data_IF_502735224456
#
_entry.id   IF_502735224456
#
_cell.length_a   1.000
_cell.length_b   1.000
_cell.length_c   1.000
_cell.angle_alpha   90.00
_cell.angle_beta   90.00
_cell.angle_gamma   90.00
#
_symmetry.space_group_name_H-M   'P 1'
#
loop_
_entity.id
_entity.type
_entity.pdbx_description
1 polymer ?
#
# COMPACT_ATOMS: atom_id res chain seq x y z
N UNK A 1 -13.07 -19.82 -23.58
CA UNK A 1 -13.79 -19.85 -22.85
C UNK A 1 -13.45 -20.61 -21.51
N UNK A 2 -12.21 -21.42 -21.09
CA UNK A 2 -11.67 -22.03 -20.22
C UNK A 2 -11.23 -20.90 -19.42
N UNK A 3 -10.80 -19.38 -19.71
CA UNK A 3 -9.61 -18.30 -18.90
C UNK A 3 -10.93 -17.45 -18.40
N UNK A 4 -12.29 -17.46 -18.59
CA UNK A 4 -13.29 -16.55 -18.43
C UNK A 4 -14.08 -17.01 -17.09
N UNK A 5 -13.82 -18.28 -16.90
CA UNK A 5 -14.07 -18.92 -15.37
C UNK A 5 -13.35 -18.97 -14.30
N UNK A 6 -11.68 -18.66 -14.72
CA UNK A 6 -10.90 -18.20 -13.45
C UNK A 6 -10.80 -17.19 -13.50
N UNK A 7 -11.13 -16.40 -14.01
CA UNK A 7 -11.39 -14.87 -13.86
C UNK A 7 -12.18 -14.33 -13.10
N UNK A 8 -13.45 -14.91 -13.14
CA UNK A 8 -14.70 -14.75 -12.69
C UNK A 8 -14.65 -15.26 -11.02
N UNK A 9 -13.50 -16.40 -11.02
CA UNK A 9 -13.14 -16.94 -9.57
C UNK A 9 -12.45 -16.20 -8.80
N UNK A 10 -11.67 -15.20 -9.74
CA UNK A 10 -10.65 -14.26 -8.54
C UNK A 10 -11.40 -13.05 -9.01
N UNK A 11 -11.99 -12.53 -9.92
CA UNK A 11 -12.75 -11.21 -9.15
C UNK A 11 -13.76 -11.49 -7.67
N UNK A 12 -14.14 -12.84 -7.48
CA UNK A 12 -14.89 -13.32 -6.44
C UNK A 12 -14.33 -13.66 -5.37
N UNK A 13 -12.57 -14.01 -5.60
CA UNK A 13 -12.15 -13.79 -4.45
C UNK A 13 -11.41 -12.33 -3.74
N UNK A 14 -11.58 -11.73 -4.38
CA UNK A 14 -11.04 -9.92 -4.19
C UNK A 14 -12.92 -9.50 -3.56
N UNK A 15 -13.80 -9.99 -3.71
CA UNK A 15 -15.29 -8.92 -3.47
C UNK A 15 -15.69 -9.61 -2.03
N UNK A 16 -15.09 -10.62 -1.21
CA UNK A 16 -16.05 -10.99 0.24
C UNK A 16 -14.95 -10.41 0.99
N UNK A 17 -15.22 -9.39 1.59
CA UNK A 17 -16.24 -9.28 2.88
C UNK A 17 -15.54 -7.54 3.46
N UNK A 18 -17.03 -7.34 3.93
CA UNK A 18 -16.94 -5.94 4.56
C UNK A 18 -17.45 -4.12 3.88
N UNK A 19 -18.32 -3.71 3.78
CA UNK A 19 -18.62 -2.79 3.36
C UNK A 19 -18.48 -1.61 4.11
N UNK A 20 -17.21 -1.46 3.69
CA UNK A 20 -16.63 0.24 3.83
C UNK A 20 -17.92 1.19 3.26
N UNK A 21 -19.17 2.35 4.02
CA UNK A 21 -20.26 2.84 3.71
C UNK A 21 -19.43 3.41 2.50
N UNK A 22 -20.06 3.42 1.27
CA UNK A 22 -19.35 4.07 0.15
C UNK A 22 -19.93 5.57 0.03
N UNK A 23 -18.60 6.66 -0.05
CA UNK A 23 -18.50 8.19 -0.61
C UNK A 23 -17.68 7.37 -1.73
N UNK A 24 -18.53 7.74 -2.85
CA UNK A 24 -18.16 7.53 -3.78
C UNK A 24 -16.83 8.34 -4.47
N UNK A 25 -15.14 7.62 -4.34
CA UNK A 25 -14.48 7.73 -4.06
C UNK A 25 -13.71 7.69 -5.63
N UNK A 26 -13.24 9.43 -5.96
CA UNK A 26 -12.94 9.48 -7.77
C UNK A 26 -11.10 10.04 -7.22
N UNK A 27 -10.16 8.84 -7.61
CA UNK A 27 -8.74 9.65 -7.74
C UNK A 27 -8.57 10.91 -8.69
N UNK A 28 -8.28 11.49 -8.41
CA UNK A 28 -7.25 12.60 -9.12
C UNK A 28 -5.66 12.64 -9.74
N UNK A 29 -5.42 13.12 -10.67
CA UNK A 29 -3.90 13.10 -10.87
C UNK A 29 -3.22 13.98 -10.06
N UNK A 30 -2.12 13.77 -9.31
CA UNK A 30 -1.40 14.82 -8.80
C UNK A 30 -0.69 15.44 -9.36
N UNK A 31 -0.26 16.84 -8.91
CA UNK A 31 0.24 18.33 -9.66
C UNK A 31 1.66 17.71 -10.27
N UNK A 32 2.13 16.48 -10.11
CA UNK A 32 3.37 16.33 -10.68
C UNK A 32 3.12 14.93 -10.72
N UNK A 33 3.73 14.20 -12.45
CA UNK A 33 3.56 12.79 -12.56
C UNK A 33 4.99 11.96 -12.33
N UNK A 34 5.08 11.27 -11.79
CA UNK A 34 6.31 10.21 -11.64
C UNK A 34 7.00 9.53 -13.06
N UNK A 35 7.83 9.50 -14.06
CA UNK A 35 8.64 8.73 -14.88
C UNK A 35 8.67 7.18 -13.99
N UNK A 36 8.79 6.38 -15.18
CA UNK A 36 8.75 5.00 -14.44
C UNK A 36 10.60 4.80 -14.18
N UNK A 37 10.61 3.84 -13.24
CA UNK A 37 12.02 3.53 -13.10
C UNK A 37 12.47 2.29 -13.89
N UNK A 38 13.34 1.72 -14.16
CA UNK A 38 14.24 0.79 -14.81
C UNK A 38 13.49 -0.70 -14.31
N UNK A 39 13.01 -0.93 -13.18
CA UNK A 39 12.37 -2.42 -12.17
C UNK A 39 10.67 -1.91 -12.90
N UNK A 40 10.25 -0.95 -13.08
CA UNK A 40 8.95 -1.03 -13.67
C UNK A 40 8.68 -1.36 -15.37
N UNK A 41 9.79 -0.55 -16.28
CA UNK A 41 10.09 -1.03 -17.51
C UNK A 41 9.85 -2.33 -17.97
N UNK A 42 11.07 -3.25 -16.97
CA UNK A 42 11.50 -4.47 -17.27
C UNK A 42 9.75 -5.31 -16.94
N UNK A 43 8.89 -5.05 -15.94
CA UNK A 43 8.17 -5.84 -15.37
C UNK A 43 6.78 -5.71 -16.59
N UNK A 44 6.81 -4.22 -17.00
CA UNK A 44 5.78 -3.83 -17.79
C UNK A 44 5.99 -4.72 -19.69
N UNK A 45 7.27 -4.64 -19.62
CA UNK A 45 7.84 -5.67 -21.10
C UNK A 45 7.13 -7.06 -20.58
N UNK A 46 6.92 -7.69 -19.79
CA UNK A 46 6.52 -8.59 -19.86
C UNK A 46 4.58 -9.04 -19.47
N UNK A 47 4.34 -8.02 -19.06
CA UNK A 47 3.28 -8.10 -18.56
C UNK A 47 2.33 -7.46 -19.15
N UNK A 48 2.61 -7.19 -20.25
CA UNK A 48 1.68 -6.30 -21.98
C UNK A 48 0.91 -7.07 -22.18
N UNK A 49 -0.10 -6.98 -21.41
CA UNK A 49 -1.61 -7.71 -21.98
C UNK A 49 -2.42 -6.89 -21.40
N UNK A 50 -3.09 -6.06 -22.39
CA UNK A 50 -4.04 -4.96 -22.50
C UNK A 50 -5.72 -5.54 -22.38
N UNK A 51 -5.71 -6.54 -22.39
CA UNK A 51 -7.29 -6.94 -21.96
C UNK A 51 -6.66 -7.43 -20.04
N UNK A 52 -5.91 -7.65 -19.80
CA UNK A 52 -5.75 -8.34 -18.53
C UNK A 52 -5.73 -6.54 -17.64
N UNK A 53 -4.65 -5.49 -18.19
CA UNK A 53 -4.80 -4.74 -17.65
C UNK A 53 -6.24 -3.24 -17.45
N UNK A 54 -7.33 -4.24 -18.62
CA UNK A 54 -8.87 -3.35 -18.56
C UNK A 54 -9.43 -4.49 -17.59
N UNK A 55 -9.44 -4.99 -17.58
CA UNK A 55 -10.05 -6.08 -16.18
C UNK A 55 -9.46 -5.91 -14.83
N UNK A 56 -8.34 -5.49 -14.68
CA UNK A 56 -7.71 -4.43 -13.50
C UNK A 56 -8.52 -3.72 -13.11
N UNK A 57 -8.23 -2.77 -14.00
CA UNK A 57 -8.83 -1.43 -14.16
C UNK A 57 -10.10 -1.23 -13.88
N UNK A 58 -10.78 -2.08 -14.47
CA UNK A 58 -12.32 -2.18 -14.16
C UNK A 58 -12.85 -3.29 -12.78
N UNK A 59 -12.02 -3.71 -12.15
CA UNK A 59 -11.84 -3.96 -10.97
C UNK A 59 -12.29 -3.31 -9.73
N UNK A 60 -10.85 -2.68 -10.23
CA UNK A 60 -10.47 -1.05 -9.01
C UNK A 60 -11.74 -0.44 -9.60
N UNK A 61 -12.54 -0.09 -10.64
CA UNK A 61 -13.72 1.26 -10.41
C UNK A 61 -14.60 0.62 -10.15
N UNK A 62 -15.12 -0.78 -10.02
CA UNK A 62 -16.18 -1.58 -9.41
C UNK A 62 -16.43 -1.45 -7.97
N UNK A 63 -15.13 -1.55 -7.71
CA UNK A 63 -14.97 -1.53 -5.76
C UNK A 63 -14.82 -0.31 -5.53
N UNK A 64 -14.95 1.04 -6.27
CA UNK A 64 -14.92 2.32 -6.35
C UNK A 64 -14.14 2.71 -5.20
N UNK A 65 -12.90 2.22 -6.14
CA UNK A 65 -11.57 2.03 -5.40
C UNK A 65 -11.09 1.84 -4.56
N UNK A 66 -11.89 1.03 -3.06
CA UNK A 66 -11.66 0.40 -1.96
C UNK A 66 -10.52 0.28 -1.75
N UNK A 67 -9.93 -1.23 -2.09
CA UNK A 67 -9.11 -1.91 -2.33
C UNK A 67 -7.59 -1.34 -2.62
N UNK A 68 -7.65 -0.40 -3.71
CA UNK A 68 -6.62 0.31 -4.09
C UNK A 68 -6.36 1.72 -2.80
N UNK A 69 -7.15 1.80 -2.19
CA UNK A 69 -7.41 2.69 -0.72
C UNK A 69 -6.58 2.38 0.17
N UNK A 70 -7.11 1.22 0.56
CA UNK A 70 -6.37 0.24 1.45
C UNK A 70 -4.97 0.14 1.21
N UNK A 71 -4.83 -0.08 -0.07
CA UNK A 71 -3.06 -0.36 -0.30
C UNK A 71 -2.06 1.26 0.16
N UNK A 72 -3.32 1.91 -0.32
CA UNK A 72 -2.22 3.03 -0.41
C UNK A 72 -2.43 3.33 1.11
N UNK A 73 -3.16 3.61 2.22
CA UNK A 73 -3.11 3.40 3.29
C UNK A 73 -2.06 2.87 4.39
N UNK A 74 -2.02 1.40 3.55
CA UNK A 74 -0.95 0.60 3.99
C UNK A 74 0.88 1.00 3.73
N UNK A 75 0.95 1.63 2.37
CA UNK A 75 2.06 2.09 2.42
C UNK A 75 2.64 3.06 3.36
N UNK A 76 1.24 4.32 3.53
CA UNK A 76 2.09 5.10 4.36
C UNK A 76 2.26 4.53 5.21
N UNK A 77 1.70 3.28 5.97
CA UNK A 77 2.33 3.12 7.79
C UNK A 77 3.60 2.69 7.36
N UNK A 78 4.60 1.74 6.71
CA UNK A 78 5.47 1.35 6.45
C UNK A 78 6.49 2.25 5.54
N UNK A 79 6.01 3.69 5.12
CA UNK A 79 6.71 4.26 4.23
C UNK A 79 7.82 4.93 4.94
N UNK A 80 7.95 5.28 6.51
CA UNK A 80 9.29 5.67 6.88
C UNK A 80 10.50 4.38 6.54
N UNK A 81 10.16 3.30 7.49
CA UNK A 81 10.71 2.45 7.85
C UNK A 81 11.12 1.44 6.47
N UNK A 82 10.53 1.60 5.21
CA UNK A 82 10.81 1.50 3.85
C UNK A 82 11.88 2.64 3.51
N UNK A 83 11.35 3.79 3.40
CA UNK A 83 12.24 4.91 3.08
C UNK A 83 14.02 4.60 3.64
N UNK A 84 14.29 4.47 4.79
CA UNK A 84 15.25 4.51 5.67
C UNK A 84 15.65 3.10 5.11
N UNK A 85 15.34 2.22 4.91
CA UNK A 85 15.39 0.46 3.90
C UNK A 85 16.05 0.76 2.68
N UNK A 86 15.58 1.27 2.38
CA UNK A 86 15.24 1.69 0.76
C UNK A 86 16.70 2.12 0.64
N UNK A 87 17.09 3.28 0.92
CA UNK A 87 18.05 4.49 0.74
C UNK A 87 19.14 3.96 1.18
N UNK A 88 19.62 2.69 2.35
CA UNK A 88 20.70 2.15 2.59
C UNK A 88 21.02 0.93 1.62
N UNK A 89 20.09 0.71 1.10
CA UNK A 89 20.18 -0.72 -0.08
C UNK A 89 20.44 -0.14 -1.41
N UNK A 90 20.10 0.93 -1.94
CA UNK A 90 20.17 2.12 -3.24
C UNK A 90 19.00 1.18 -4.30
N UNK A 91 17.77 1.08 -3.36
CA UNK A 91 17.01 0.50 -4.11
C UNK A 91 16.34 1.84 -4.88
N UNK A 92 14.96 1.43 -5.91
CA UNK A 92 14.26 2.13 -6.87
C UNK A 92 12.90 2.20 -6.20
N UNK A 93 12.13 3.90 -5.84
CA UNK A 93 10.98 3.67 -5.27
C UNK A 93 9.97 2.48 -5.42
N UNK A 94 9.74 1.93 -6.76
CA UNK A 94 8.87 0.81 -6.86
C UNK A 94 9.33 -0.25 -6.21
N UNK A 95 10.55 -0.59 -5.72
CA UNK A 95 11.08 -1.69 -4.87
C UNK A 95 9.69 -1.81 -4.05
N UNK A 96 9.38 -0.81 -3.38
CA UNK A 96 8.57 -0.36 -1.94
C UNK A 96 7.17 -1.10 -2.55
N UNK A 97 6.68 -1.65 -3.28
CA UNK A 97 5.17 -2.21 -3.58
C UNK A 97 5.57 -3.77 -3.69
N UNK A 98 7.43 -4.08 -3.89
CA UNK A 98 7.23 -5.72 -4.67
C UNK A 98 6.61 -6.57 -2.82
N UNK A 99 7.17 -6.60 -1.99
CA UNK A 99 7.01 -7.25 -0.95
C UNK A 99 5.82 -7.07 -0.31
N UNK A 100 5.15 -6.07 -0.74
CA UNK A 100 3.85 -5.41 -0.05
C UNK A 100 2.96 -6.16 -0.83
N UNK A 101 2.72 -5.99 -2.01
CA UNK A 101 1.97 -7.22 -3.50
C UNK A 101 1.99 -8.38 -2.51
N UNK A 102 3.43 -9.34 -2.55
CA UNK A 102 3.90 -10.93 -2.04
C UNK A 102 3.06 -10.97 -0.64
N UNK A 103 3.01 -10.20 0.43
CA UNK A 103 3.19 -10.58 1.73
C UNK A 103 1.78 -10.01 2.12
N UNK A 104 1.37 -9.13 1.50
CA UNK A 104 0.07 -8.07 2.24
C UNK A 104 -0.93 -8.27 1.29
N UNK A 105 -1.48 -9.25 0.42
CA UNK A 105 -3.14 -9.38 0.21
C UNK A 105 -4.36 -9.74 0.94
N UNK A 106 -4.22 -8.73 2.07
CA UNK A 106 -5.71 -8.27 2.61
C UNK A 106 -5.80 -8.73 3.83
N UNK A 107 -4.76 -9.65 5.26
CA UNK A 107 -4.73 -9.68 6.10
C UNK A 107 -4.53 -8.57 7.05
N UNK A 108 -5.48 -7.83 7.01
CA UNK A 108 -5.50 -6.36 7.47
C UNK A 108 -4.50 -6.39 8.96
N UNK A 109 -4.28 -7.86 9.87
CA UNK A 109 -3.42 -7.54 11.10
C UNK A 109 -2.26 -7.67 11.34
N UNK A 110 -1.34 -8.33 10.01
CA UNK A 110 0.33 -8.25 10.23
C UNK A 110 0.60 -6.94 9.01
N UNK A 111 1.22 -6.12 9.66
CA UNK A 111 1.27 -5.06 9.01
C UNK A 111 3.26 -5.61 9.82
N UNK A 112 4.08 -6.28 8.91
CA UNK A 112 5.52 -6.36 8.67
C UNK A 112 6.64 -5.90 8.31
N UNK A 113 6.28 -4.98 8.45
CA UNK A 113 7.42 -3.68 7.39
C UNK A 113 8.97 -4.50 7.05
N UNK A 114 8.94 -5.25 8.38
CA UNK A 114 10.27 -5.72 8.44
C UNK A 114 10.65 -7.12 7.86
N UNK A 115 9.59 -8.21 7.64
CA UNK A 115 9.50 -9.17 6.49
C UNK A 115 9.16 -9.07 5.81
N UNK A 116 8.89 -7.68 4.50
CA UNK A 116 9.23 -6.67 3.44
C UNK A 116 10.23 -6.67 3.58
N UNK A 117 10.98 -6.03 4.43
CA UNK A 117 12.75 -5.31 4.25
C UNK A 117 13.21 -6.72 4.26
N UNK A 118 13.30 -7.89 4.42
CA UNK A 118 13.87 -9.11 4.60
C UNK A 118 13.99 -9.47 3.29
N UNK A 119 12.33 -9.85 2.43
CA UNK A 119 12.39 -10.15 1.42
C UNK A 119 13.07 -9.07 -0.10
N UNK A 120 13.26 -7.63 0.64
CA UNK A 120 13.99 -6.87 -0.34
C UNK A 120 15.30 -7.44 -0.39
N UNK A 121 15.78 -8.01 0.83
CA UNK A 121 17.72 -8.06 0.93
C UNK A 121 17.84 -9.22 -0.24
N UNK A 122 16.95 -10.15 -0.37
CA UNK A 122 17.24 -10.91 -1.19
C UNK A 122 16.71 -10.41 -2.91
N UNK A 123 16.94 -9.45 -2.83
CA UNK A 123 16.56 -8.68 -4.37
C UNK A 123 17.69 -7.78 -4.67
N UNK A 124 18.19 -7.51 -3.30
CA UNK A 124 19.43 -6.52 -3.79
C UNK A 124 20.73 -6.72 -4.77
N UNK A 125 21.01 -8.12 -4.57
CA UNK A 125 22.22 -8.57 -5.14
C UNK A 125 21.65 -9.06 -7.18
N UNK A 126 20.22 -8.93 -6.95
CA UNK A 126 20.07 -8.69 -8.58
C UNK A 126 20.18 -7.41 -9.70
N UNK A 127 20.88 -8.29 -10.55
CA UNK A 127 20.89 -6.86 -11.67
C UNK A 127 19.75 -7.07 -12.62
N UNK A 128 19.55 -6.19 -13.49
CA UNK A 128 18.46 -6.29 -14.23
C UNK A 128 18.31 -7.89 -14.97
N UNK A 129 19.11 -8.91 -15.19
CA UNK A 129 18.54 -9.76 -15.70
C UNK A 129 18.11 -10.85 -14.70
N UNK A 130 18.41 -10.89 -13.81
CA UNK A 130 18.12 -11.51 -12.05
C UNK A 130 16.63 -10.89 -11.61
N UNK A 131 16.60 -10.09 -11.71
CA UNK A 131 15.14 -9.31 -11.17
C UNK A 131 14.13 -10.51 -11.19
N UNK A 132 13.58 -10.70 -12.29
CA UNK A 132 12.71 -11.14 -12.96
C UNK A 132 12.55 -12.38 -12.30
N UNK A 133 13.61 -13.35 -12.43
CA UNK A 133 13.64 -14.43 -11.31
C UNK A 133 13.62 -14.58 -10.10
N UNK A 134 14.14 -13.88 -9.67
CA UNK A 134 14.37 -13.67 -7.98
C UNK A 134 12.52 -13.23 -8.04
N UNK A 135 12.06 -11.91 -8.38
CA UNK A 135 10.31 -11.59 -8.29
C UNK A 135 9.59 -13.05 -8.16
N UNK A 136 9.92 -14.08 -9.21
CA UNK A 136 9.46 -15.10 -9.43
C UNK A 136 9.33 -16.29 -8.34
N UNK A 137 10.93 -16.36 -7.91
CA UNK A 137 11.02 -17.26 -7.00
C UNK A 137 10.05 -16.79 -5.38
N UNK A 138 10.27 -15.72 -5.32
CA UNK A 138 9.34 -14.91 -3.73
C UNK A 138 8.32 -15.14 -4.17
N UNK A 139 7.53 -14.79 -5.67
CA UNK A 139 5.86 -15.19 -5.66
C UNK A 139 5.74 -16.94 -5.42
N UNK A 140 6.14 -18.00 -5.88
CA UNK A 140 6.26 -18.74 -5.13
C UNK A 140 5.93 -19.41 -3.99
N UNK A 141 7.03 -18.53 -3.75
CA UNK A 141 7.00 -18.98 -1.74
C UNK A 141 5.79 -17.96 -0.69
N UNK A 142 5.49 -17.28 -2.21
CA UNK A 142 4.31 -16.04 -1.39
C UNK A 142 2.57 -16.83 -1.34
N UNK A 143 2.83 -18.21 -1.81
CA UNK A 143 1.83 -19.36 -1.69
C UNK A 143 0.34 -17.95 -2.68
N UNK A 144 0.47 -17.14 -3.31
CA UNK A 144 -0.50 -16.98 -4.28
C UNK A 144 -0.94 -17.45 -5.04
N UNK A 145 -1.90 -17.82 -4.85
CA UNK A 145 -3.29 -18.81 -6.10
C UNK A 145 -3.26 -18.35 -7.33
N UNK A 146 -2.62 -16.90 -8.13
CA UNK A 146 -2.53 -16.48 -8.90
C UNK A 146 -1.24 -16.19 -10.02
N UNK A 147 -1.46 -16.51 -11.66
CA UNK A 147 -0.55 -16.25 -12.43
C UNK A 147 0.64 -14.88 -12.27
N UNK A 148 1.97 -15.63 -12.56
CA UNK A 148 2.96 -14.61 -12.53
C UNK A 148 2.59 -13.71 -12.85
N UNK A 149 2.01 -13.43 -14.46
CA UNK A 149 1.90 -12.29 -14.93
C UNK A 149 1.39 -11.27 -14.68
N UNK A 150 0.05 -12.19 -14.48
CA UNK A 150 -0.79 -11.49 -14.05
C UNK A 150 -0.53 -10.54 -12.59
N UNK A 151 0.06 -10.95 -11.67
CA UNK A 151 1.05 -10.31 -10.65
C UNK A 151 1.45 -9.38 -11.31
N UNK A 152 2.39 -9.49 -11.52
CA UNK A 152 3.41 -8.53 -12.14
C UNK A 152 2.40 -6.85 -13.13
N UNK A 153 2.01 -7.42 -13.56
CA UNK A 153 0.80 -6.27 -13.79
C UNK A 153 0.12 -5.79 -13.44
N UNK A 154 -0.49 -6.51 -12.27
CA UNK A 154 -1.57 -5.67 -11.37
C UNK A 154 -0.23 -4.76 -10.19
N UNK A 155 0.66 -5.31 -10.07
CA UNK A 155 2.29 -4.60 -9.42
C UNK A 155 2.02 -3.07 -10.27
N UNK A 156 2.08 -3.14 -11.62
CA UNK A 156 2.89 -2.23 -12.49
C UNK A 156 1.61 -1.09 -11.95
N UNK A 157 0.36 -1.75 -12.68
CA UNK A 157 -1.05 -1.13 -12.21
C UNK A 157 -0.60 0.07 -10.69
N UNK A 158 -0.53 -0.78 -9.48
CA UNK A 158 -0.82 -0.33 -8.09
C UNK A 158 0.31 0.84 -8.14
N UNK A 159 1.38 0.81 -8.79
CA UNK A 159 2.71 0.98 -8.41
C UNK A 159 2.28 3.06 -9.41
N UNK A 160 1.54 2.46 -10.42
CA UNK A 160 1.35 4.29 -10.95
C UNK A 160 -0.16 4.73 -10.71
N UNK A 161 -1.01 3.87 -9.87
CA UNK A 161 -2.46 4.75 -9.60
C UNK A 161 -1.74 5.03 -8.31
N UNK A 162 -0.67 4.65 -7.22
CA UNK A 162 -0.53 5.65 -6.13
C UNK A 162 0.99 6.48 -5.81
N UNK A 163 1.71 6.14 -6.87
CA UNK A 163 2.66 7.47 -7.13
C UNK A 163 2.23 8.56 -7.95
N UNK A 164 1.41 8.03 -9.12
CA UNK A 164 0.20 9.40 -9.36
C UNK A 164 -0.97 10.02 -9.37
N UNK A 165 -1.45 9.31 -8.68
CA UNK A 165 -3.29 9.80 -7.93
C UNK A 165 -3.07 10.24 -7.06
N UNK A 166 -3.33 11.29 -6.60
CA UNK A 166 -4.36 11.90 -5.32
C UNK A 166 -5.45 10.75 -5.10
N UNK A 167 -4.94 9.68 -3.84
CA UNK A 167 -5.99 8.85 -3.14
C UNK A 167 -6.46 9.55 -2.39
N UNK A 168 -7.00 10.44 -2.36
CA UNK A 168 -7.62 11.11 -0.86
C UNK A 168 -8.88 10.27 0.25
N UNK A 169 -8.40 10.35 1.20
CA UNK A 169 -8.91 9.10 2.11
C UNK A 169 -10.65 9.35 2.14
N UNK A 170 -11.41 8.79 1.88
CA UNK A 170 -12.81 8.82 2.44
C UNK A 170 -13.12 8.65 3.87
N UNK A 171 -13.02 9.78 4.52
CA UNK A 171 -13.95 9.91 5.96
C UNK A 171 -13.43 8.75 6.70
N UNK A 172 -12.62 10.02 7.87
CA UNK A 172 -12.55 8.73 9.20
C UNK A 172 -11.38 7.93 8.99
N UNK A 173 -10.27 8.25 8.79
CA UNK A 173 -8.69 7.36 9.45
C UNK A 173 -8.28 8.40 10.54
N UNK A 174 -8.82 7.94 11.92
CA UNK A 174 -7.76 7.71 12.84
C UNK A 174 -6.11 7.67 12.43
N UNK A 175 -5.46 8.81 12.12
CA UNK A 175 -3.99 8.82 11.93
C UNK A 175 -3.27 8.50 12.76
N UNK A 176 -2.62 7.45 13.41
CA UNK A 176 -1.67 6.98 14.20
C UNK A 176 -0.70 7.57 14.14
N UNK A 177 0.05 8.58 14.82
CA UNK A 177 0.90 9.13 15.24
C UNK A 177 2.35 8.52 16.30
N UNK A 178 3.18 8.17 16.20
CA UNK A 178 4.21 7.75 17.30
C UNK A 178 4.84 8.70 18.31
N UNK A 179 4.56 8.97 19.23
CA UNK A 179 4.81 10.04 19.89
C UNK A 179 6.17 10.02 20.30
N UNK A 180 6.79 11.30 19.58
CA UNK A 180 8.47 11.84 20.01
C UNK A 180 8.75 12.38 21.40
N UNK A 181 10.40 12.22 21.70
CA UNK A 181 10.78 12.76 23.05
C UNK A 181 10.24 14.23 23.08
N UNK A 182 9.24 14.68 24.09
CA UNK A 182 8.88 15.92 24.39
C UNK A 182 7.89 16.72 23.59
N UNK A 183 6.78 15.73 22.99
CA UNK A 183 6.03 15.93 22.44
C UNK A 183 4.32 16.02 23.25
N UNK A 184 3.39 16.71 23.04
CA UNK A 184 2.33 16.82 24.26
C UNK A 184 1.24 16.86 23.48
N UNK A 185 -0.17 16.23 24.04
CA UNK A 185 -1.17 16.32 23.26
C UNK A 185 -1.26 17.60 22.56
N UNK A 186 -0.87 19.33 23.44
CA UNK A 186 -1.18 20.41 22.43
C UNK A 186 -0.66 20.55 21.16
N UNK A 187 0.68 19.85 21.08
CA UNK A 187 1.25 20.45 20.40
C UNK A 187 1.33 19.31 18.64
N UNK A 188 0.69 18.31 19.20
CA UNK A 188 -0.18 17.38 18.37
C UNK A 188 -1.15 18.06 17.80
N UNK A 189 -2.45 18.72 18.42
CA UNK A 189 -3.13 19.35 17.98
C UNK A 189 -2.51 20.35 16.83
N UNK A 190 -1.70 21.33 17.43
CA UNK A 190 -1.40 22.24 16.68
C UNK A 190 -0.64 22.03 14.75
N UNK A 191 0.15 20.76 15.31
CA UNK A 191 0.78 19.85 14.16
C UNK A 191 -0.24 19.49 13.47
N UNK A 192 -1.04 18.78 13.60
CA UNK A 192 -2.35 18.07 12.97
C UNK A 192 -3.85 19.06 12.30
N UNK A 193 -3.65 19.92 13.35
CA UNK A 193 -4.96 21.01 13.09
C UNK A 193 -6.01 20.53 13.72
N UNK A 194 -6.27 19.58 14.94
CA UNK A 194 -6.81 19.07 15.15
C UNK A 194 -7.37 19.21 17.14
N UNK A 195 -8.74 19.39 17.27
CA UNK A 195 -8.82 19.70 19.04
C UNK A 195 -8.05 18.85 20.03
N UNK A 196 -7.56 19.65 20.94
CA UNK A 196 -6.98 18.23 22.25
C UNK A 196 -8.38 17.21 23.26
N UNK A 197 -9.15 18.11 22.42
CA UNK A 197 -10.71 17.15 22.77
C UNK A 197 -10.99 15.92 21.76
N UNK A 198 -10.39 16.20 20.34
CA UNK A 198 -10.56 15.12 20.16
C UNK A 198 -9.37 14.13 20.09
N UNK A 199 -8.48 14.57 19.91
CA UNK A 199 -7.38 13.44 20.19
C UNK A 199 -7.83 12.45 21.27
N UNK A 200 -7.78 13.74 22.72
CA UNK A 200 -8.25 12.29 24.10
C UNK A 200 -9.45 11.31 23.66
N UNK A 201 -10.60 11.95 23.02
CA UNK A 201 -11.63 11.52 22.87
C UNK A 201 -11.39 9.53 21.89
N UNK A 202 -11.04 10.26 20.88
CA UNK A 202 -10.09 8.91 19.95
C UNK A 202 -9.25 7.80 20.50
N UNK A 203 -8.48 8.43 21.61
CA UNK A 203 -7.11 7.31 22.32
C UNK A 203 -8.16 7.16 24.18
N UNK A 204 -9.17 7.35 24.37
CA UNK A 204 -10.02 7.08 25.48
C UNK A 204 -8.99 7.59 26.83
N UNK A 205 -8.67 9.12 26.54
CA UNK A 205 -8.12 9.39 27.71
C UNK A 205 -8.95 10.32 28.66
N UNK A 206 -10.31 10.49 28.18
CA UNK A 206 -11.07 11.47 29.02
C UNK A 206 -10.56 12.72 29.20
N UNK A 207 -10.40 13.22 30.35
CA UNK A 207 -9.71 14.89 30.35
C UNK A 207 -8.25 14.74 30.34
N UNK A 208 -7.89 13.53 29.89
CA UNK A 208 -6.08 13.17 30.66
C UNK A 208 -5.10 13.96 29.21
N UNK A 209 -4.35 14.77 29.70
CA UNK A 209 -3.04 14.90 28.03
C UNK A 209 -1.94 14.24 28.63
N UNK A 210 -1.53 13.67 29.28
CA UNK A 210 -0.80 12.30 29.14
C UNK A 210 -0.46 11.55 28.18
N UNK A 211 0.44 11.60 27.52
CA UNK A 211 1.17 10.69 27.08
C UNK A 211 2.40 9.92 26.62
N UNK A 212 2.49 9.24 26.20
CA UNK A 212 4.12 8.09 26.58
C UNK A 212 4.76 8.56 25.38
N UNK A 213 6.18 8.88 25.59
CA UNK A 213 7.49 9.05 24.98
C UNK A 213 6.85 7.18 23.94
N UNK A 214 7.27 6.86 22.84
CA UNK A 214 6.93 5.60 22.18
C UNK A 214 5.69 5.17 21.79
N UNK A 215 4.60 5.73 22.82
CA UNK A 215 3.64 4.67 22.17
C UNK A 215 2.70 5.64 20.98
N UNK A 216 1.97 4.78 20.81
CA UNK A 216 1.26 5.45 19.19
C UNK A 216 -0.42 5.71 19.96
N UNK A 217 -0.55 7.22 19.40
CA UNK A 217 -1.48 8.37 19.53
C UNK A 217 -1.81 8.18 18.05
N UNK A 218 -3.66 7.56 18.14
CA UNK A 218 -4.74 8.38 17.30
C UNK A 218 -4.70 9.79 17.09
N UNK A 219 -4.64 9.88 16.12
CA UNK A 219 -5.12 11.64 15.54
C UNK A 219 -6.74 11.21 14.36
N UNK A 220 -7.35 11.60 15.07
CA UNK A 220 -8.68 12.05 14.25
C UNK A 220 -8.48 12.99 13.30
N UNK A 221 -9.31 13.23 12.43
CA UNK A 221 -8.94 14.45 11.12
C UNK A 221 -10.20 15.60 11.76
#
# INVERSE_FOLDING_TARGET
MKNISKILAILTLFFTHNPFQSQTFTPELKKAIRAPDKWEILYKIIADDKGTQSEIMEAYRVDDYTKLLKVNKWFERCEEDWRSKAEVLELPPSAAFIPLMLYGRFEHEKCDCDKSARSLKSLQSLNNQDLLPGLKVLFLASQIEDEFEFFLQELSIVIRLIENFDLNNPSTILKSHLVKKGETLYRLSVIYGVPVSDIQSANNLGTSTHITFGSLITIPE
#
